data_IF_077866664054
#
_entry.id   IF_077866664054
#
_cell.length_a   1.000
_cell.length_b   1.000
_cell.length_c   1.000
_cell.angle_alpha   90.00
_cell.angle_beta   90.00
_cell.angle_gamma   90.00
#
_symmetry.space_group_name_H-M   'P 1'
#
loop_
_entity.id
_entity.type
_entity.pdbx_description
1 polymer ?
#
# COMPACT_ATOMS: atom_id res chain seq x y z
N UNK A 1 -16.04 19.80 41.51
CA UNK A 1 -16.45 19.85 39.57
C UNK A 1 -15.82 18.97 38.46
N UNK A 2 -16.55 17.78 38.80
CA UNK A 2 -15.68 16.72 38.08
C UNK A 2 -15.36 16.98 36.53
N UNK A 3 -14.20 17.64 35.96
CA UNK A 3 -13.48 16.96 34.90
C UNK A 3 -13.63 15.17 34.18
N UNK A 4 -15.29 15.47 34.02
CA UNK A 4 -15.65 14.11 32.80
C UNK A 4 -15.09 14.61 31.27
N UNK A 5 -13.92 14.33 31.45
CA UNK A 5 -13.31 14.24 29.83
C UNK A 5 -13.80 13.05 29.23
N UNK A 6 -14.63 12.63 29.10
CA UNK A 6 -15.26 11.54 27.99
C UNK A 6 -14.37 10.68 27.01
N UNK A 7 -13.27 10.24 27.41
CA UNK A 7 -12.24 9.88 26.12
C UNK A 7 -13.12 8.93 25.84
N UNK A 8 -13.95 9.46 24.54
CA UNK A 8 -14.34 8.95 23.22
C UNK A 8 -13.47 8.19 22.47
N UNK A 9 -13.22 6.82 22.90
CA UNK A 9 -12.25 5.60 22.72
C UNK A 9 -12.74 5.79 21.00
N UNK A 10 -10.94 5.69 19.96
CA UNK A 10 -11.77 6.53 18.90
C UNK A 10 -12.51 5.09 18.17
N UNK A 11 -13.08 5.00 17.86
CA UNK A 11 -14.35 3.99 17.21
C UNK A 11 -12.79 3.26 16.26
N UNK A 12 -12.26 2.43 16.56
CA UNK A 12 -11.75 1.76 15.79
C UNK A 12 -12.22 1.01 14.36
N UNK A 13 -12.84 1.97 13.57
CA UNK A 13 -12.77 1.77 12.23
C UNK A 13 -11.90 0.78 12.11
N UNK A 14 -12.64 -0.70 11.79
CA UNK A 14 -11.96 -1.81 10.97
C UNK A 14 -11.07 -1.19 10.16
N UNK A 15 -9.56 -0.70 10.03
CA UNK A 15 -8.98 0.12 8.84
C UNK A 15 -9.02 -0.98 7.83
N UNK A 16 -9.61 -0.16 6.55
CA UNK A 16 -9.46 -1.18 5.19
C UNK A 16 -8.13 -1.33 4.92
N UNK A 17 -6.82 -1.30 5.65
CA UNK A 17 -5.54 -1.67 5.82
C UNK A 17 -5.50 -3.44 5.88
N UNK A 18 -4.93 -3.90 4.10
CA UNK A 18 -4.77 -4.88 3.97
C UNK A 18 -3.25 -5.47 4.38
N UNK A 19 -2.10 -4.04 4.17
CA UNK A 19 -0.49 -4.47 4.49
C UNK A 19 -0.20 -3.03 3.86
N UNK A 20 1.39 -3.76 3.36
CA UNK A 20 1.85 -2.33 2.65
C UNK A 20 2.65 -2.69 1.43
N UNK A 21 2.77 -1.80 0.55
CA UNK A 21 3.56 -2.30 -0.92
C UNK A 21 5.13 -2.36 -0.40
N UNK A 22 6.02 -2.22 -1.58
CA UNK A 22 7.39 -2.04 -1.48
C UNK A 22 7.93 -1.06 -1.68
N UNK A 23 7.10 0.17 -1.87
CA UNK A 23 7.12 1.45 -1.67
C UNK A 23 7.11 2.20 -0.48
N UNK A 24 6.32 1.33 0.41
CA UNK A 24 5.31 2.03 1.83
C UNK A 24 4.24 2.24 1.73
N UNK A 25 3.70 2.14 0.66
CA UNK A 25 2.49 2.60 0.48
C UNK A 25 1.39 1.81 1.34
N UNK A 26 0.09 2.16 1.90
CA UNK A 26 -0.88 1.73 1.93
C UNK A 26 -1.21 1.17 1.31
N UNK A 27 -1.46 -0.03 1.27
CA UNK A 27 -2.27 -1.40 0.61
C UNK A 27 -4.33 -1.35 1.57
N UNK A 28 -4.88 -1.13 0.92
CA UNK A 28 -5.80 -1.52 1.12
C UNK A 28 -7.11 -2.63 0.47
N UNK A 29 -8.09 -3.29 1.30
CA UNK A 29 -8.98 -4.13 0.87
C UNK A 29 -9.25 -3.77 -0.44
N UNK A 30 -9.19 -4.26 -1.61
CA UNK A 30 -10.38 -3.95 -2.75
C UNK A 30 -8.84 -3.12 -3.80
N UNK A 31 -7.88 -3.23 -3.10
CA UNK A 31 -6.68 -2.41 -4.34
C UNK A 31 -6.11 -3.50 -5.49
N UNK A 32 -5.72 -3.08 -5.90
CA UNK A 32 -4.69 -4.00 -7.08
C UNK A 32 -3.60 -4.51 -6.66
N UNK A 33 -3.11 -5.31 -6.19
CA UNK A 33 -1.91 -5.70 -6.05
C UNK A 33 -1.54 -6.86 -7.10
N UNK A 34 0.21 -6.66 -6.92
CA UNK A 34 0.87 -7.80 -7.61
C UNK A 34 2.22 -8.31 -6.75
N UNK A 35 2.05 -9.49 -6.70
CA UNK A 35 2.54 -10.29 -5.74
C UNK A 35 3.89 -10.92 -6.64
N UNK A 36 4.90 -10.44 -6.48
CA UNK A 36 6.53 -10.90 -6.85
C UNK A 36 6.94 -12.39 -6.50
N UNK A 37 7.43 -13.48 -7.75
CA UNK A 37 8.03 -14.51 -6.73
C UNK A 37 8.81 -14.79 -5.69
N UNK A 38 9.34 -12.91 -5.50
CA UNK A 38 10.56 -12.74 -4.65
C UNK A 38 9.96 -12.22 -3.41
N UNK A 39 8.54 -12.79 -2.81
CA UNK A 39 7.66 -12.26 -1.74
C UNK A 39 7.58 -10.61 -1.93
N UNK A 40 7.51 -9.83 -2.75
CA UNK A 40 7.38 -8.21 -2.91
C UNK A 40 6.08 -8.15 -3.27
N UNK A 41 5.36 -7.48 -2.20
CA UNK A 41 3.95 -6.89 -3.31
C UNK A 41 3.82 -5.49 -3.77
N UNK A 42 3.33 -5.28 -4.89
CA UNK A 42 3.20 -3.74 -4.95
C UNK A 42 1.67 -3.30 -5.72
N UNK A 43 1.30 -2.42 -5.66
CA UNK A 43 0.31 -1.46 -6.08
C UNK A 43 0.39 -1.36 -7.66
N UNK A 44 -0.75 -1.69 -8.27
CA UNK A 44 -0.85 -1.50 -9.38
C UNK A 44 -0.39 -0.06 -10.17
N UNK A 45 -0.86 1.00 -9.00
CA UNK A 45 0.04 2.31 -9.69
C UNK A 45 1.14 2.31 -9.53
N UNK A 46 2.02 1.33 -8.78
CA UNK A 46 3.82 1.58 -8.21
C UNK A 46 4.27 0.68 -8.93
N UNK A 47 3.28 -0.06 -10.04
CA UNK A 47 4.04 -1.80 -10.47
C UNK A 47 5.02 -1.14 -11.79
N UNK A 48 4.68 -0.01 -12.20
CA UNK A 48 5.46 0.78 -13.29
C UNK A 48 7.17 1.13 -12.69
N UNK A 49 7.07 1.75 -11.51
CA UNK A 49 8.45 2.41 -10.81
C UNK A 49 9.44 1.10 -10.05
N UNK A 50 8.78 -0.01 -9.76
CA UNK A 50 9.23 -0.97 -9.68
C UNK A 50 9.65 -1.27 -10.32
N UNK A 51 8.99 -1.99 -11.56
CA UNK A 51 9.56 -2.60 -12.88
C UNK A 51 10.97 -1.89 -13.66
N UNK A 52 10.92 -0.55 -12.98
CA UNK A 52 12.28 0.46 -13.61
C UNK A 52 13.42 0.52 -12.60
N UNK A 53 12.89 0.36 -11.29
CA UNK A 53 13.98 0.76 -10.15
C UNK A 53 14.33 -0.63 -9.85
N UNK A 54 13.96 -1.37 -9.72
CA UNK A 54 13.89 -2.82 -9.03
C UNK A 54 14.68 -3.58 -9.93
N UNK A 55 14.21 -4.15 -10.60
CA UNK A 55 13.60 -5.33 -11.45
C UNK A 55 14.99 -4.58 -13.04
N UNK A 56 15.54 -3.31 -13.06
CA UNK A 56 15.70 -2.78 -13.98
C UNK A 56 15.25 -2.30 -15.46
N UNK A 57 13.64 -3.02 -15.58
CA UNK A 57 13.06 -2.67 -16.65
C UNK A 57 13.36 -1.29 -17.25
N UNK A 58 13.98 -1.40 -19.22
CA UNK A 58 14.18 -0.18 -19.60
C UNK A 58 12.77 -0.25 -20.73
N UNK A 59 11.97 1.18 -20.03
CA UNK A 59 10.72 1.28 -20.89
C UNK A 59 10.93 1.47 -22.14
N UNK A 60 10.64 0.60 -23.28
CA UNK A 60 10.73 1.06 -24.74
C UNK A 60 9.58 1.08 -25.31
N UNK A 61 9.56 2.32 -25.79
CA UNK A 61 8.05 1.99 -26.83
C UNK A 61 8.49 1.21 -28.31
N UNK A 62 8.04 0.56 -28.50
CA UNK A 62 8.05 -0.67 -30.23
C UNK A 62 7.10 0.76 -30.99
N UNK A 63 8.18 1.03 -31.54
CA UNK A 63 8.18 2.00 -32.96
C UNK A 63 8.28 1.00 -34.19
#
# INVERSE_FOLDING_TARGET
MQVENPMTRPVRLKSPHWGIDAFNDEILYGDVIYEFPDGEIVLEENIHQYLIQVLGATRKIAE
#
